data_IF_253073625233
#
_entry.id   IF_253073625233
#
_cell.length_a   1.000
_cell.length_b   1.000
_cell.length_c   1.000
_cell.angle_alpha   90.00
_cell.angle_beta   90.00
_cell.angle_gamma   90.00
#
_symmetry.space_group_name_H-M   'P 1'
#
loop_
_entity.id
_entity.type
_entity.pdbx_description
1 polymer ?
#
# COMPACT_ATOMS: atom_id res chain seq x y z
N UNK A 1 34.57 -20.62 -17.07
CA UNK A 1 33.33 -19.41 -17.47
C UNK A 1 32.27 -19.24 -16.18
N UNK A 2 32.65 -18.10 -15.29
CA UNK A 2 31.65 -17.55 -13.75
C UNK A 2 30.42 -17.10 -14.49
N UNK A 3 29.58 -17.64 -14.53
CA UNK A 3 28.39 -17.12 -15.18
C UNK A 3 28.29 -15.83 -14.54
N UNK A 4 28.43 -14.49 -14.54
CA UNK A 4 27.98 -13.52 -13.98
C UNK A 4 26.35 -13.71 -13.43
N UNK A 5 25.78 -13.35 -12.34
CA UNK A 5 24.98 -13.71 -11.34
C UNK A 5 24.46 -11.60 -12.13
N UNK A 6 22.94 -12.17 -12.49
CA UNK A 6 22.22 -11.20 -12.43
C UNK A 6 21.68 -10.45 -11.29
N UNK A 7 21.62 -9.51 -11.07
CA UNK A 7 21.02 -8.48 -9.94
C UNK A 7 20.02 -8.08 -10.04
N UNK A 8 18.88 -8.39 -9.48
CA UNK A 8 17.52 -7.53 -9.07
C UNK A 8 17.51 -6.60 -8.03
N UNK A 9 17.03 -5.45 -8.03
CA UNK A 9 16.28 -4.53 -7.32
C UNK A 9 15.34 -4.84 -6.44
N UNK A 10 14.47 -5.19 -5.17
CA UNK A 10 13.57 -4.86 -5.01
C UNK A 10 13.44 -3.51 -4.33
N UNK A 11 12.47 -2.60 -4.56
CA UNK A 11 12.27 -1.82 -3.79
C UNK A 11 10.84 -1.54 -3.25
N UNK A 12 10.71 -1.61 -1.84
CA UNK A 12 9.45 -1.52 -1.49
C UNK A 12 9.33 -0.27 -0.77
N UNK A 13 7.98 0.11 -0.51
CA UNK A 13 7.91 1.25 0.47
C UNK A 13 7.99 1.47 1.53
N UNK A 14 8.04 0.29 2.28
CA UNK A 14 8.88 0.71 3.83
C UNK A 14 9.38 -0.70 4.28
N UNK A 15 9.97 -0.52 5.26
CA UNK A 15 10.94 -1.82 5.91
C UNK A 15 9.90 -3.21 5.91
N UNK A 16 10.38 -4.39 5.72
CA UNK A 16 9.57 -5.76 6.38
C UNK A 16 9.59 -5.70 7.99
N UNK A 17 11.14 -5.05 8.39
CA UNK A 17 10.99 -4.94 10.16
C UNK A 17 10.09 -4.35 10.76
N UNK A 18 8.83 -4.76 11.57
CA UNK A 18 7.51 -4.21 12.11
C UNK A 18 6.88 -4.56 11.09
N UNK A 19 6.78 -4.34 10.11
CA UNK A 19 5.22 -4.58 8.92
C UNK A 19 5.75 -6.10 8.33
N UNK A 20 4.41 -6.62 9.07
CA UNK A 20 4.22 -8.29 8.43
C UNK A 20 4.24 -8.16 6.92
N UNK A 21 3.42 -7.33 6.18
CA UNK A 21 3.31 -6.99 5.00
C UNK A 21 4.38 -6.88 4.23
N UNK A 22 5.37 -6.40 4.54
CA UNK A 22 6.41 -6.47 3.69
C UNK A 22 7.38 -7.19 3.84
N UNK A 23 7.23 -7.85 5.24
CA UNK A 23 8.48 -8.62 5.27
C UNK A 23 8.37 -10.32 4.47
N UNK A 24 6.63 -10.26 4.41
CA UNK A 24 6.34 -11.44 3.31
C UNK A 24 6.77 -11.06 1.87
N UNK A 25 6.26 -9.96 1.76
CA UNK A 25 6.94 -9.65 0.19
C UNK A 25 8.04 -9.82 0.23
N UNK A 26 8.96 -9.54 0.45
CA UNK A 26 10.52 -9.64 1.07
C UNK A 26 11.17 -11.14 0.94
N UNK A 27 10.25 -11.73 1.91
CA UNK A 27 10.57 -12.96 1.69
C UNK A 27 10.38 -14.06 0.04
N UNK A 28 9.16 -13.45 -0.10
CA UNK A 28 9.00 -14.24 -1.34
C UNK A 28 10.05 -13.56 -2.35
N UNK A 29 10.66 -12.74 -2.64
CA UNK A 29 11.45 -12.30 -3.29
C UNK A 29 12.68 -12.81 -2.80
N UNK A 30 13.40 -13.52 -1.52
CA UNK A 30 14.46 -14.43 -1.39
C UNK A 30 14.30 -15.49 -1.67
N UNK A 31 12.89 -16.17 -1.49
CA UNK A 31 12.55 -17.29 -2.28
C UNK A 31 12.76 -17.74 -3.53
N UNK A 32 12.19 -16.52 -4.40
CA UNK A 32 12.15 -16.48 -5.59
C UNK A 32 13.70 -16.33 -6.47
N UNK A 33 14.96 -15.14 -5.28
CA UNK A 33 15.81 -15.61 -6.03
C UNK A 33 16.81 -16.25 -5.82
N UNK A 34 16.76 -17.32 -4.72
CA UNK A 34 17.29 -18.58 -4.80
C UNK A 34 17.15 -19.61 -5.30
N UNK A 35 15.75 -19.65 -5.91
CA UNK A 35 15.38 -20.46 -7.08
C UNK A 35 15.69 -20.00 -8.31
N UNK A 36 16.17 -18.94 -8.87
CA UNK A 36 16.32 -18.58 -10.09
C UNK A 36 18.00 -18.35 -9.75
N UNK A 37 18.64 -18.07 -8.46
CA UNK A 37 20.21 -18.17 -8.62
C UNK A 37 20.33 -16.77 -9.00
N UNK A 38 19.84 -15.90 -9.09
CA UNK A 38 19.97 -14.49 -9.00
C UNK A 38 20.13 -13.61 -7.87
N UNK A 39 21.30 -12.55 -7.84
CA UNK A 39 21.50 -11.73 -6.77
C UNK A 39 20.37 -10.85 -6.16
N UNK A 40 19.64 -10.55 -5.53
CA UNK A 40 19.04 -9.62 -4.88
C UNK A 40 19.08 -8.58 -3.79
N UNK A 41 19.20 -7.47 -3.98
CA UNK A 41 18.79 -6.44 -3.38
C UNK A 41 17.59 -5.93 -3.14
N UNK A 42 17.33 -5.66 -1.82
CA UNK A 42 16.46 -5.17 -0.88
C UNK A 42 16.58 -3.79 -0.17
N UNK A 43 15.85 -3.12 -0.75
CA UNK A 43 15.82 -1.75 -0.29
C UNK A 43 14.63 -1.14 -0.13
N UNK A 44 14.39 -0.10 1.23
CA UNK A 44 13.06 0.39 1.29
C UNK A 44 13.66 1.70 2.15
N UNK A 45 12.58 2.96 1.49
CA UNK A 45 12.57 4.27 2.77
C UNK A 45 12.22 3.85 4.15
N UNK A 46 12.76 4.38 5.17
CA UNK A 46 12.59 4.56 6.93
C UNK A 46 10.95 4.46 6.49
N UNK A 47 10.50 5.36 6.00
CA UNK A 47 9.08 5.22 5.91
C UNK A 47 8.61 5.66 4.93
N UNK A 48 7.09 5.34 4.52
CA UNK A 48 6.60 5.65 3.19
C UNK A 48 6.43 6.69 2.49
N UNK A 49 6.34 7.57 3.30
CA UNK A 49 6.25 8.94 3.33
C UNK A 49 7.62 9.94 2.91
N UNK A 50 8.91 8.78 2.52
CA UNK A 50 9.46 9.33 2.35
C UNK A 50 10.43 9.25 1.30
N UNK A 51 9.49 9.92 0.28
CA UNK A 51 9.59 9.80 -1.43
C UNK A 51 10.93 9.61 -2.16
N UNK A 52 11.53 11.13 -1.23
CA UNK A 52 12.96 10.90 -2.12
C UNK A 52 14.19 9.92 -1.47
N UNK A 53 13.98 9.37 -0.47
CA UNK A 53 15.22 8.25 -0.14
C UNK A 53 15.05 7.20 -0.50
N UNK A 54 13.18 6.73 -1.26
CA UNK A 54 13.50 5.71 -2.54
C UNK A 54 14.27 6.23 -4.18
N UNK A 55 13.42 7.51 -4.12
CA UNK A 55 14.33 8.18 -5.73
C UNK A 55 15.59 8.07 -5.67
N UNK A 56 16.44 8.29 -4.43
CA UNK A 56 17.81 8.29 -4.11
C UNK A 56 18.30 6.94 -4.38
N UNK A 57 18.00 5.67 -3.35
CA UNK A 57 17.69 4.65 -3.95
C UNK A 57 18.03 3.38 -5.25
N UNK A 58 16.78 4.35 -5.64
CA UNK A 58 16.72 3.51 -7.29
C UNK A 58 17.67 4.24 -7.95
N UNK A 59 17.91 5.76 -8.14
CA UNK A 59 19.16 6.06 -8.40
C UNK A 59 20.98 5.73 -8.33
N UNK A 60 20.96 5.58 -7.13
CA UNK A 60 22.31 4.51 -6.95
C UNK A 60 22.27 3.46 -6.99
N UNK A 61 21.07 2.57 -7.69
CA UNK A 61 21.32 1.08 -8.02
C UNK A 61 21.28 1.22 -9.63
N UNK A 62 20.81 2.16 -9.78
CA UNK A 62 20.49 2.05 -11.63
C UNK A 62 21.56 2.25 -11.87
N UNK A 63 22.44 3.34 -11.19
CA UNK A 63 24.04 3.90 -11.82
C UNK A 63 25.29 2.36 -11.22
N UNK A 64 24.82 1.92 -10.30
CA UNK A 64 25.63 0.64 -9.96
C UNK A 64 25.21 -0.80 -11.17
N UNK A 65 24.20 -0.76 -12.04
CA UNK A 65 23.70 -1.06 -13.15
C UNK A 65 23.35 -2.34 -12.27
N UNK A 66 22.05 -2.72 -11.93
CA UNK A 66 21.27 -3.52 -11.28
C UNK A 66 20.65 -4.41 -13.05
N UNK A 67 20.71 -5.58 -12.75
CA UNK A 67 20.06 -6.11 -14.04
C UNK A 67 18.12 -6.25 -14.24
N UNK A 68 17.48 -5.46 -13.57
CA UNK A 68 16.31 -5.67 -13.11
C UNK A 68 15.78 -5.05 -12.15
N UNK A 69 14.35 -4.46 -12.20
CA UNK A 69 13.55 -3.86 -10.99
C UNK A 69 12.32 -4.21 -10.41
N UNK A 70 11.99 -4.35 -9.30
CA UNK A 70 10.85 -4.69 -8.97
C UNK A 70 10.19 -3.94 -8.08
N UNK A 71 9.26 -3.02 -8.45
CA UNK A 71 9.60 -1.33 -7.03
C UNK A 71 7.92 -1.41 -7.05
N UNK A 72 7.74 -0.83 -5.78
CA UNK A 72 6.05 -0.19 -5.21
C UNK A 72 6.69 1.06 -5.29
N UNK A 73 6.53 1.72 -5.48
CA UNK A 73 6.31 3.55 -5.85
C UNK A 73 5.81 3.89 -4.32
N UNK A 74 6.39 4.34 -3.74
CA UNK A 74 6.33 5.65 -2.83
C UNK A 74 4.83 6.53 -3.08
N UNK A 75 5.79 7.26 -4.35
CA UNK A 75 4.77 8.08 -5.32
C UNK A 75 5.08 7.88 -6.20
N UNK A 76 4.08 7.05 -7.46
CA UNK A 76 3.93 7.10 -8.36
C UNK A 76 4.40 8.27 -9.50
N UNK A 77 4.24 9.61 -8.91
CA UNK A 77 4.68 10.35 -10.10
C UNK A 77 6.21 10.79 -9.58
N UNK A 78 6.68 11.01 -8.52
CA UNK A 78 8.12 10.78 -8.20
C UNK A 78 9.37 10.18 -8.63
N UNK A 79 8.68 8.74 -8.92
CA UNK A 79 9.51 7.53 -9.55
C UNK A 79 9.81 7.49 -10.65
N UNK A 80 8.61 8.63 -11.60
CA UNK A 80 8.34 8.31 -12.85
C UNK A 80 10.02 8.19 -13.48
N UNK A 81 10.46 9.60 -13.58
CA UNK A 81 11.71 9.94 -14.27
C UNK A 81 12.65 9.10 -14.43
N UNK A 82 12.96 8.64 -12.96
CA UNK A 82 14.19 7.74 -12.69
C UNK A 82 13.70 6.21 -13.44
N UNK A 83 12.68 6.03 -13.23
CA UNK A 83 12.18 4.43 -14.14
C UNK A 83 12.11 4.35 -15.54
N UNK A 84 11.61 5.57 -16.08
CA UNK A 84 11.50 5.76 -17.42
C UNK A 84 13.56 5.62 -18.05
N UNK A 85 14.22 6.36 -17.26
CA UNK A 85 15.75 6.55 -17.28
C UNK A 85 16.17 4.95 -17.22
N UNK A 86 15.69 3.96 -16.47
CA UNK A 86 16.60 2.83 -15.93
C UNK A 86 15.66 1.93 -17.85
N UNK A 87 14.52 2.08 -17.86
CA UNK A 87 13.51 1.44 -19.02
C UNK A 87 14.86 1.78 -20.52
N UNK A 88 14.21 3.07 -20.50
CA UNK A 88 15.75 3.84 -21.55
C UNK A 88 17.02 2.96 -21.59
N UNK A 89 17.40 2.79 -20.78
CA UNK A 89 18.73 2.02 -20.19
C UNK A 89 18.55 0.82 -21.09
N UNK A 90 17.62 -0.33 -20.76
CA UNK A 90 17.41 -1.34 -21.18
C UNK A 90 17.36 -2.27 -19.80
N UNK A 91 16.70 -1.60 -18.69
CA UNK A 91 16.66 -2.46 -17.33
C UNK A 91 14.69 -2.40 -17.08
N UNK A 92 14.78 -3.81 -17.37
CA UNK A 92 13.36 -4.25 -17.06
C UNK A 92 12.93 -3.76 -15.66
N UNK A 93 11.42 -3.37 -15.92
CA UNK A 93 10.75 -2.58 -14.52
C UNK A 93 9.96 -3.82 -14.14
N UNK A 94 9.31 -3.96 -13.21
CA UNK A 94 7.81 -4.56 -13.21
C UNK A 94 6.95 -3.64 -11.87
N UNK A 95 6.17 -3.20 -11.41
CA UNK A 95 5.31 -2.40 -10.66
C UNK A 95 4.79 -3.70 -9.56
N UNK A 96 4.89 -3.81 -8.48
CA UNK A 96 4.21 -4.62 -7.38
C UNK A 96 3.76 -3.47 -6.45
N UNK A 97 2.70 -4.33 -5.85
CA UNK A 97 1.53 -4.18 -5.02
C UNK A 97 0.65 -2.82 -4.96
N UNK A 98 1.65 -1.76 -5.35
CA UNK A 98 1.17 -0.29 -6.09
C UNK A 98 1.54 0.16 -7.59
N UNK A 99 0.52 0.17 -8.25
CA UNK A 99 0.82 0.56 -9.66
C UNK A 99 1.39 1.84 -9.99
N UNK A 100 2.80 1.96 -11.19
CA UNK A 100 3.24 3.63 -11.43
C UNK A 100 2.04 3.69 -12.18
N UNK A 101 2.72 5.22 -12.99
CA UNK A 101 2.27 5.75 -14.05
C UNK A 101 2.93 5.74 -15.83
N UNK A 102 3.93 4.81 -15.88
CA UNK A 102 5.24 4.35 -16.57
C UNK A 102 4.15 3.85 -17.41
N UNK A 103 4.33 4.00 -19.05
CA UNK A 103 2.95 3.28 -19.96
C UNK A 103 4.24 1.96 -20.36
N UNK A 104 3.51 0.43 -20.34
CA UNK A 104 4.01 -0.24 -20.43
C UNK A 104 4.47 -1.05 -19.45
N UNK A 105 4.70 -0.52 -18.46
CA UNK A 105 5.07 -1.53 -17.24
C UNK A 105 4.25 -2.28 -16.76
N UNK A 106 4.72 -3.45 -16.75
CA UNK A 106 3.94 -4.64 -15.78
C UNK A 106 3.34 -3.96 -14.24
N UNK A 107 2.17 -4.67 -14.04
CA UNK A 107 1.91 -4.33 -12.36
C UNK A 107 1.79 -6.05 -12.15
N UNK A 108 2.02 -5.97 -11.07
CA UNK A 108 1.47 -7.42 -10.67
C UNK A 108 0.99 -7.15 -9.07
N UNK A 109 -0.44 -7.05 -9.07
CA UNK A 109 -0.57 -6.99 -7.33
C UNK A 109 -2.97 -6.76 -7.63
N UNK A 110 -2.73 -6.67 -6.33
CA UNK A 110 -4.29 -6.74 -6.19
C UNK A 110 -5.27 -5.99 -7.29
N UNK A 111 -6.35 -5.76 -7.47
CA UNK A 111 -7.12 -5.08 -7.94
C UNK A 111 -7.78 -4.62 -6.54
N UNK A 112 -7.10 -3.30 -6.25
CA UNK A 112 -7.55 -2.62 -4.82
C UNK A 112 -9.04 -2.06 -4.85
N UNK A 113 -9.37 -1.51 -6.14
CA UNK A 113 -10.62 -1.25 -6.58
C UNK A 113 -11.62 -1.99 -5.97
N UNK A 114 -11.59 -3.23 -6.83
CA UNK A 114 -12.70 -4.22 -6.68
C UNK A 114 -12.72 -4.47 -4.78
N UNK A 115 -11.37 -5.03 -4.27
CA UNK A 115 -11.19 -5.62 -3.12
C UNK A 115 -11.55 -4.96 -2.07
N UNK A 116 -11.69 -3.49 -2.40
CA UNK A 116 -12.08 -2.65 -1.46
C UNK A 116 -13.56 -2.78 -1.58
N UNK A 117 -14.21 -2.35 -2.85
CA UNK A 117 -15.64 -2.43 -2.89
C UNK A 117 -15.84 -3.75 -2.33
N UNK A 118 -15.27 -5.03 -1.86
CA UNK A 118 -16.22 -6.56 -1.95
C UNK A 118 -16.18 -6.46 -0.55
N UNK A 119 -14.94 -5.51 0.21
CA UNK A 119 -15.12 -5.58 2.17
C UNK A 119 -16.15 -4.73 2.16
N UNK A 120 -16.50 -3.48 1.48
CA UNK A 120 -17.22 -2.27 1.43
C UNK A 120 -18.89 -3.33 1.92
N UNK A 121 -19.33 -4.44 0.56
CA UNK A 121 -19.92 -5.69 0.44
C UNK A 121 -20.61 -5.73 1.90
N UNK A 122 -19.93 -6.71 2.13
CA UNK A 122 -19.35 -7.44 3.60
C UNK A 122 -19.64 -6.22 4.41
N UNK A 123 -19.72 -5.29 4.66
CA UNK A 123 -19.83 -4.41 5.91
C UNK A 123 -21.58 -3.88 5.42
N UNK A 124 -21.90 -4.03 4.43
CA UNK A 124 -23.19 -3.54 3.95
C UNK A 124 -24.50 -4.77 4.33
N UNK A 125 -23.85 -5.87 4.18
CA UNK A 125 -24.32 -7.28 4.52
C UNK A 125 -24.64 -7.23 6.57
N UNK A 126 -23.78 -6.56 7.54
CA UNK A 126 -23.84 -6.59 8.44
C UNK A 126 -24.60 -5.24 9.21
N UNK A 127 -24.53 -4.47 8.72
CA UNK A 127 -24.92 -3.19 9.56
C UNK A 127 -26.89 -2.83 8.56
N UNK A 128 -27.82 -2.01 9.16
CA UNK A 128 -28.62 -1.94 8.38
C UNK A 128 -28.10 -0.48 8.05
N UNK A 129 -29.19 -0.48 6.51
CA UNK A 129 -28.87 0.80 5.97
C UNK A 129 -29.21 1.76 6.72
N UNK A 130 -28.51 3.00 6.21
CA UNK A 130 -28.67 4.13 6.79
C UNK A 130 -27.59 3.79 7.93
N UNK A 131 -26.80 3.52 8.38
CA UNK A 131 -25.83 3.42 9.87
C UNK A 131 -25.08 4.14 9.07
N UNK A 132 -24.53 4.80 10.06
CA UNK A 132 -23.19 5.52 10.58
C UNK A 132 -21.81 4.93 10.32
N UNK A 133 -21.05 5.08 9.56
CA UNK A 133 -20.00 4.40 9.11
C UNK A 133 -18.75 5.51 8.75
N UNK A 134 -17.66 4.54 8.72
CA UNK A 134 -16.32 5.79 8.71
C UNK A 134 -15.47 4.75 7.63
N UNK A 135 -14.23 5.43 7.31
CA UNK A 135 -13.20 5.12 6.25
C UNK A 135 -11.83 5.05 6.85
N UNK A 136 -11.23 4.71 7.34
CA UNK A 136 -9.63 5.55 7.32
C UNK A 136 -8.83 4.64 5.77
N UNK A 137 -8.46 6.27 5.72
CA UNK A 137 -7.82 5.98 4.49
C UNK A 137 -6.43 5.50 4.37
N UNK A 138 -5.57 4.83 3.66
CA UNK A 138 -4.13 4.48 3.41
C UNK A 138 -3.67 5.94 2.64
N UNK A 139 -2.67 6.12 2.29
CA UNK A 139 -1.75 6.96 1.64
C UNK A 139 -2.49 7.44 0.46
N UNK A 140 -3.44 8.75 -0.02
CA UNK A 140 -4.00 9.27 -1.31
C UNK A 140 -3.17 9.43 -2.19
N UNK A 141 -1.54 9.32 -1.98
CA UNK A 141 -0.99 9.49 -3.12
C UNK A 141 -0.34 8.27 -3.88
N UNK A 142 -0.62 7.67 -3.37
CA UNK A 142 -0.49 6.15 -4.04
C UNK A 142 -1.55 5.64 -4.60
N UNK A 143 -1.92 4.48 -5.44
CA UNK A 143 -2.98 3.97 -6.27
C UNK A 143 -3.73 2.83 -5.96
N UNK A 144 -2.87 2.26 -4.50
CA UNK A 144 -3.52 1.66 -3.57
C UNK A 144 -4.34 2.12 -2.80
N UNK A 145 -3.84 3.43 -2.16
CA UNK A 145 -4.87 4.67 -1.45
C UNK A 145 -6.07 5.13 -1.83
N UNK A 146 -6.19 5.59 -2.97
CA UNK A 146 -7.00 5.76 -4.36
C UNK A 146 -7.91 4.92 -3.99
N UNK A 147 -7.09 3.92 -5.19
CA UNK A 147 -8.41 2.70 -5.55
C UNK A 147 -8.87 2.18 -4.00
N UNK A 148 -8.66 2.09 -3.14
CA UNK A 148 -9.33 1.08 -1.75
C UNK A 148 -10.09 2.26 -1.38
N UNK A 149 -10.07 3.57 -1.10
CA UNK A 149 -10.47 4.48 -0.69
C UNK A 149 -11.89 4.68 -1.63
N UNK A 150 -11.68 4.71 -2.90
CA UNK A 150 -12.98 4.85 -3.80
C UNK A 150 -13.96 3.87 -4.35
N UNK A 151 -13.08 2.56 -4.07
CA UNK A 151 -14.04 1.35 -3.61
C UNK A 151 -14.66 0.95 -2.88
N UNK A 152 -14.00 1.62 -1.27
CA UNK A 152 -14.86 1.32 -0.31
C UNK A 152 -16.12 2.75 -0.34
N UNK A 153 -16.02 3.55 -0.37
CA UNK A 153 -16.53 4.90 -0.62
C UNK A 153 -18.10 4.30 -1.58
N UNK A 154 -17.35 3.70 -2.87
CA UNK A 154 -18.98 3.80 -3.56
C UNK A 154 -19.74 2.05 -3.13
N UNK A 155 -19.03 1.13 -2.80
CA UNK A 155 -19.35 0.25 -1.76
C UNK A 155 -20.58 0.68 -1.15
N UNK A 156 -19.90 1.36 0.19
CA UNK A 156 -20.92 1.55 1.08
C UNK A 156 -22.13 2.36 0.24
N UNK A 157 -21.84 3.78 -0.55
CA UNK A 157 -22.80 5.00 -0.58
C UNK A 157 -24.23 3.61 -1.37
N UNK A 158 -23.52 2.39 -2.04
CA UNK A 158 -24.78 2.17 -3.28
C UNK A 158 -25.41 1.35 -2.36
N UNK A 159 -25.23 0.50 -0.65
CA UNK A 159 -25.77 0.13 0.44
C UNK A 159 -26.88 0.67 0.64
N UNK A 160 -26.54 2.19 0.89
CA UNK A 160 -27.44 3.17 1.59
C UNK A 160 -26.57 3.35 2.91
N UNK A 161 -25.50 3.36 2.91
CA UNK A 161 -25.21 3.62 4.50
C UNK A 161 -24.57 5.26 4.64
N UNK A 162 -23.94 5.60 5.27
CA UNK A 162 -24.17 7.06 5.78
C UNK A 162 -22.66 7.27 6.37
N UNK A 163 -21.70 7.66 5.46
CA UNK A 163 -20.34 7.52 5.63
C UNK A 163 -20.23 8.94 6.55
N UNK A 164 -20.05 9.03 7.48
CA UNK A 164 -19.90 10.30 8.51
C UNK A 164 -18.49 11.02 8.93
N UNK A 165 -17.36 10.09 8.46
CA UNK A 165 -16.01 10.40 8.35
C UNK A 165 -15.15 9.35 7.23
N UNK A 166 -14.35 10.41 6.72
CA UNK A 166 -13.56 9.98 5.83
C UNK A 166 -11.78 10.63 5.66
N UNK A 167 -11.13 9.63 6.45
CA UNK A 167 -10.04 10.26 7.12
C UNK A 167 -8.87 9.73 6.99
N UNK A 168 -7.59 10.22 6.25
CA UNK A 168 -6.12 9.58 6.34
C UNK A 168 -5.57 9.00 7.65
N UNK A 169 -5.23 7.84 7.73
CA UNK A 169 -4.34 7.11 8.77
C UNK A 169 -2.86 6.51 8.61
N UNK A 170 -3.06 6.74 6.65
CA UNK A 170 -1.50 6.62 6.30
C UNK A 170 -0.52 5.06 6.64
N UNK A 171 -2.04 4.17 6.11
CA UNK A 171 -1.28 2.46 6.61
C UNK A 171 -0.56 2.35 7.99
N UNK A 172 -0.66 3.34 9.21
CA UNK A 172 -0.53 3.25 10.24
C UNK A 172 -1.25 2.74 11.30
N UNK A 173 -0.42 2.11 12.07
CA UNK A 173 -1.39 1.46 13.34
C UNK A 173 -2.01 2.60 14.53
N UNK A 174 -0.55 3.38 14.96
CA UNK A 174 -0.85 4.47 15.66
C UNK A 174 -1.70 5.63 15.38
N UNK A 175 -1.87 6.08 14.00
CA UNK A 175 -2.80 7.01 13.29
C UNK A 175 -3.89 6.25 12.94
N UNK A 176 -4.04 4.84 12.94
CA UNK A 176 -5.35 4.09 13.23
C UNK A 176 -6.11 4.61 14.27
N UNK A 177 -5.48 4.29 15.21
CA UNK A 177 -6.21 4.71 16.92
C UNK A 177 -6.22 6.12 16.96
N UNK A 178 -5.59 7.10 16.67
CA UNK A 178 -6.22 8.37 16.96
C UNK A 178 -6.68 8.80 16.15
N UNK A 179 -7.10 8.93 14.95
CA UNK A 179 -7.86 9.45 13.81
C UNK A 179 -9.72 8.69 14.36
N UNK A 180 -9.08 7.18 14.95
CA UNK A 180 -10.56 6.24 15.42
C UNK A 180 -10.81 6.79 16.45
N UNK A 181 -10.37 7.61 17.69
CA UNK A 181 -10.83 8.20 18.98
C UNK A 181 -11.20 9.59 18.59
N UNK A 182 -10.76 10.58 17.57
CA UNK A 182 -11.50 11.67 16.69
C UNK A 182 -12.89 11.47 16.64
N UNK A 183 -13.28 10.42 15.43
CA UNK A 183 -14.41 9.93 14.97
C UNK A 183 -15.25 9.47 15.81
N UNK A 184 -15.04 8.92 16.80
CA UNK A 184 -15.70 8.42 17.98
C UNK A 184 -16.24 9.68 19.05
N UNK A 185 -15.25 10.20 19.26
CA UNK A 185 -15.91 11.99 19.65
C UNK A 185 -16.98 12.68 18.86
N UNK A 186 -16.74 12.13 17.20
CA UNK A 186 -17.74 13.23 16.33
C UNK A 186 -18.92 12.39 16.61
N UNK A 187 -18.86 11.44 16.42
CA UNK A 187 -19.18 10.30 16.01
C UNK A 187 -20.24 8.89 16.37
N UNK A 188 -20.69 9.26 18.37
CA UNK A 188 -20.86 8.43 18.76
C UNK A 188 -21.35 6.91 18.75
N UNK A 189 -22.20 6.98 17.64
CA UNK A 189 -23.87 6.09 17.37
C UNK A 189 -23.04 5.63 16.10
N UNK A 190 -21.46 5.51 15.50
CA UNK A 190 -21.09 4.54 14.45
C UNK A 190 -21.37 3.45 14.51
N UNK A 191 -21.67 2.55 13.28
CA UNK A 191 -22.13 1.26 13.35
C UNK A 191 -20.76 0.19 12.80
N UNK A 192 -19.72 0.44 11.80
CA UNK A 192 -18.98 0.10 11.34
C UNK A 192 -17.75 0.74 11.06
N UNK A 193 -16.50 0.06 10.42
CA UNK A 193 -15.47 1.28 10.22
C UNK A 193 -14.91 0.34 9.02
N UNK A 194 -14.65 0.36 7.91
CA UNK A 194 -13.69 0.17 6.80
C UNK A 194 -12.14 1.23 7.23
N UNK A 195 -11.27 0.29 7.42
CA UNK A 195 -10.07 0.41 7.25
C UNK A 195 -9.65 -0.06 5.90
N UNK A 196 -8.72 0.80 4.86
CA UNK A 196 -7.70 0.27 3.82
C UNK A 196 -6.65 -0.59 4.07
N UNK A 197 -5.78 -1.16 5.08
CA UNK A 197 -5.07 -2.20 5.98
C UNK A 197 -5.28 -2.58 7.19
N UNK A 198 -4.77 -3.87 7.91
CA UNK A 198 -4.86 -4.61 8.84
C UNK A 198 -4.36 -3.63 9.53
N UNK A 199 -3.13 -2.97 9.60
CA UNK A 199 -2.53 -2.11 10.53
C UNK A 199 -3.42 -0.99 11.05
N UNK A 200 -4.15 -0.08 10.12
CA UNK A 200 -4.96 0.59 10.58
C UNK A 200 -6.32 0.36 11.30
N UNK A 201 -6.84 -0.70 10.82
CA UNK A 201 -7.98 -1.68 11.69
C UNK A 201 -7.64 -2.17 12.87
N UNK A 202 -6.23 -2.45 13.19
CA UNK A 202 -6.24 -3.06 14.26
C UNK A 202 -5.93 -1.56 15.71
N UNK A 203 -5.12 -0.36 15.31
CA UNK A 203 -5.59 0.58 15.72
C UNK A 203 -7.00 1.33 16.26
N UNK A 204 -7.85 1.08 14.95
CA UNK A 204 -9.26 1.38 15.39
C UNK A 204 -10.09 0.50 16.14
N UNK A 205 -9.44 -0.62 16.08
CA UNK A 205 -9.72 -1.57 17.17
C UNK A 205 -9.44 -1.38 18.69
N UNK A 206 -8.01 -0.97 18.74
CA UNK A 206 -7.90 -0.27 20.17
C UNK A 206 -8.82 0.91 20.71
N UNK A 207 -8.68 1.77 19.39
CA UNK A 207 -9.72 3.09 20.09
C UNK A 207 -11.33 2.88 20.42
N UNK A 208 -11.66 1.67 19.36
CA UNK A 208 -12.88 1.19 19.80
C UNK A 208 -13.59 0.53 21.21
N UNK A 209 -12.28 -0.47 21.29
CA UNK A 209 -12.31 -1.12 23.00
C UNK A 209 -12.03 -0.07 23.71
N UNK A 210 -11.49 0.59 23.76
CA UNK A 210 -11.17 2.06 24.74
C UNK A 210 -12.12 2.64 24.83
N UNK A 211 -13.23 2.86 24.20
CA UNK A 211 -14.44 3.67 24.13
C UNK A 211 -16.00 3.02 24.84
N UNK A 212 -15.66 1.42 24.52
CA UNK A 212 -16.87 0.58 25.22
C UNK A 212 -17.40 0.00 24.27
N UNK A 213 -17.19 0.12 22.68
CA UNK A 213 -17.71 -0.20 21.46
C UNK A 213 -17.56 -1.21 20.85
#
# INVERSE_FOLDING_TARGET
SGAFSKTILLSTKGPGAGNPFWASVEQGAKDAAAALGVDLVILSPPQESDVMAQVNQLEDQIAKGVDGIAVAPTDPTAVAPILDDAIASGIPVVYIDTNGINEGVTFIGTNNYNGAKLAADYICGKVPSGSDVAILQGMITQTTGQHRAEGSHKGLTECGLNIVAELPANWDTAQGMSVMEDIIVGNPNIKAVFASNDNMALGAWEALEGAGM
#
